data_IF_836430494540
#
_entry.id   IF_836430494540
#
_cell.length_a   1.000
_cell.length_b   1.000
_cell.length_c   1.000
_cell.angle_alpha   90.00
_cell.angle_beta   90.00
_cell.angle_gamma   90.00
#
_symmetry.space_group_name_H-M   'P 1'
#
loop_
_entity.id
_entity.type
_entity.pdbx_description
1 polymer ?
#
# COMPACT_ATOMS: atom_id res chain seq x y z
N UNK A 1 -8.53 -11.61 -14.68
CA UNK A 1 -8.66 -12.11 -13.22
C UNK A 1 -9.74 -13.21 -13.00
N UNK A 2 -8.38 -14.13 -12.36
CA UNK A 2 -8.73 -15.59 -11.72
C UNK A 2 -10.20 -15.15 -11.20
N UNK A 3 -11.61 -16.17 -11.64
CA UNK A 3 -12.48 -16.61 -10.50
C UNK A 3 -12.72 -16.41 -9.34
N UNK A 4 -11.41 -17.29 -8.57
CA UNK A 4 -11.59 -17.42 -7.34
C UNK A 4 -11.55 -15.98 -6.82
N UNK A 5 -10.30 -15.01 -7.33
CA UNK A 5 -10.33 -13.71 -6.39
C UNK A 5 -11.90 -12.57 -6.46
N UNK A 6 -12.37 -12.81 -7.78
CA UNK A 6 -13.43 -12.32 -7.90
C UNK A 6 -14.40 -12.75 -6.96
N UNK A 7 -14.93 -14.29 -7.02
CA UNK A 7 -15.73 -14.92 -5.63
C UNK A 7 -15.13 -14.40 -4.30
N UNK A 8 -13.61 -14.22 -3.75
CA UNK A 8 -13.38 -13.76 -2.86
C UNK A 8 -14.05 -12.68 -2.70
N UNK A 9 -13.69 -11.58 -3.52
CA UNK A 9 -13.98 -9.85 -3.28
C UNK A 9 -15.76 -9.91 -2.85
N UNK A 10 -16.54 -10.83 -3.65
CA UNK A 10 -17.87 -10.92 -3.87
C UNK A 10 -18.77 -10.96 -2.98
N UNK A 11 -17.96 -11.99 -1.95
CA UNK A 11 -18.17 -12.78 -0.59
C UNK A 11 -17.59 -12.14 0.25
N UNK A 12 -16.67 -11.03 0.93
CA UNK A 12 -15.65 -9.88 1.66
C UNK A 12 -16.10 -9.88 2.72
N UNK A 13 -16.55 -9.80 4.22
CA UNK A 13 -16.77 -9.06 4.98
C UNK A 13 -15.62 -8.92 5.87
N UNK A 14 -15.98 -7.34 6.39
CA UNK A 14 -14.61 -6.02 6.75
C UNK A 14 -15.13 -6.36 8.41
N UNK A 15 -14.34 -6.91 9.36
CA UNK A 15 -15.03 -7.01 10.62
C UNK A 15 -13.69 -5.78 11.03
N UNK A 16 -12.79 -4.96 10.39
CA UNK A 16 -12.36 -4.24 10.94
C UNK A 16 -10.72 -4.69 11.43
N UNK A 17 -10.39 -5.78 12.12
CA UNK A 17 -9.26 -6.19 12.54
C UNK A 17 -8.68 -7.09 11.14
N UNK A 18 -9.61 -7.84 10.34
CA UNK A 18 -10.09 -8.98 9.45
C UNK A 18 -10.88 -9.07 8.39
N UNK A 19 -10.96 -9.75 7.57
CA UNK A 19 -11.18 -9.90 6.12
C UNK A 19 -12.05 -11.08 6.62
N UNK A 20 -13.37 -11.59 6.65
CA UNK A 20 -14.03 -12.83 6.31
C UNK A 20 -14.18 -12.81 5.01
N UNK A 21 -13.88 -13.85 4.32
CA UNK A 21 -14.41 -14.20 2.70
C UNK A 21 -14.56 -15.79 2.61
N UNK A 22 -15.89 -16.10 1.37
CA UNK A 22 -15.66 -17.37 1.38
C UNK A 22 -15.52 -17.72 -0.22
N UNK A 23 -14.48 -18.44 -0.46
CA UNK A 23 -14.12 -19.27 -1.58
C UNK A 23 -14.99 -21.00 -2.29
N UNK A 24 -15.64 -21.01 -2.55
CA UNK A 24 -16.14 -22.86 -2.92
C UNK A 24 -16.59 -23.04 -2.01
N UNK A 25 -16.93 -22.77 -0.89
CA UNK A 25 -17.64 -23.18 0.22
C UNK A 25 -16.94 -23.24 1.28
N UNK A 26 -15.95 -22.86 1.44
CA UNK A 26 -14.75 -22.75 2.35
C UNK A 26 -14.22 -20.86 2.68
N UNK A 27 -14.39 -20.78 4.33
CA UNK A 27 -14.41 -19.62 5.13
C UNK A 27 -12.41 -19.47 4.94
N UNK A 28 -12.67 -18.37 4.99
CA UNK A 28 -10.75 -17.91 4.84
C UNK A 28 -10.87 -16.36 5.58
N UNK A 29 -9.94 -16.58 6.34
CA UNK A 29 -9.65 -15.33 7.45
C UNK A 29 -8.20 -14.82 6.96
N UNK A 30 -8.73 -13.66 6.42
CA UNK A 30 -6.98 -12.34 5.93
C UNK A 30 -7.06 -11.41 6.89
N UNK A 31 -6.29 -11.92 7.68
CA UNK A 31 -5.41 -10.62 8.43
C UNK A 31 -4.17 -10.17 8.35
N UNK A 32 -3.28 -9.10 9.08
CA UNK A 32 -1.99 -9.21 8.58
C UNK A 32 -1.26 -10.60 8.97
N UNK A 33 -1.70 -11.41 10.05
CA UNK A 33 -0.55 -12.26 10.29
C UNK A 33 -0.69 -13.87 9.53
N UNK A 34 -2.43 -13.85 8.63
CA UNK A 34 -2.44 -14.74 8.03
C UNK A 34 -1.14 -14.81 6.41
N UNK A 35 -1.56 -12.97 6.25
CA UNK A 35 -0.61 -12.90 4.71
C UNK A 35 0.74 -12.92 5.30
N UNK A 36 1.15 -12.93 6.29
CA UNK A 36 2.73 -13.06 7.12
C UNK A 36 3.23 -14.75 6.90
N UNK A 37 2.56 -15.61 7.14
CA UNK A 37 2.20 -16.93 7.39
C UNK A 37 2.32 -17.07 6.02
N UNK A 38 1.22 -16.74 5.00
CA UNK A 38 1.66 -17.44 3.18
C UNK A 38 2.79 -16.98 2.80
N UNK A 39 3.13 -15.67 3.00
CA UNK A 39 4.85 -15.30 3.15
C UNK A 39 6.24 -15.44 3.48
N UNK A 40 5.55 -15.98 4.47
CA UNK A 40 6.91 -16.77 5.21
C UNK A 40 7.53 -15.37 5.33
N UNK A 41 7.06 -13.87 6.04
CA UNK A 41 7.45 -13.08 6.66
C UNK A 41 7.97 -12.96 7.95
N UNK A 42 8.22 -12.09 8.98
CA UNK A 42 8.42 -12.02 10.08
C UNK A 42 7.68 -10.76 10.43
N UNK A 43 6.68 -10.16 10.64
CA UNK A 43 6.24 -9.63 11.02
C UNK A 43 6.95 -8.43 12.48
N UNK A 44 7.76 -7.06 12.28
CA UNK A 44 7.98 -6.35 13.46
C UNK A 44 6.87 -6.49 14.32
N UNK A 45 7.60 -6.47 15.48
CA UNK A 45 6.93 -6.58 17.05
C UNK A 45 6.00 -5.22 17.56
N UNK A 46 6.76 -4.33 16.84
CA UNK A 46 5.50 -2.86 17.24
C UNK A 46 4.99 -2.51 16.12
N UNK A 47 3.54 -3.10 16.39
CA UNK A 47 2.11 -3.25 15.63
C UNK A 47 2.06 -1.60 15.42
N UNK A 48 2.53 -0.45 15.99
CA UNK A 48 2.12 1.06 15.69
C UNK A 48 2.95 1.57 14.59
N UNK A 49 3.71 0.79 13.70
CA UNK A 49 3.90 1.15 12.45
C UNK A 49 2.78 0.84 11.42
N UNK A 50 1.82 1.05 11.47
CA UNK A 50 1.25 1.55 9.63
C UNK A 50 2.05 2.40 9.35
N UNK A 51 2.32 1.76 7.77
CA UNK A 51 3.08 2.69 6.82
C UNK A 51 2.13 4.31 6.66
N UNK A 52 1.32 4.52 7.98
CA UNK A 52 0.64 5.87 7.45
C UNK A 52 0.47 6.02 9.24
N UNK A 53 1.81 5.91 10.00
CA UNK A 53 1.89 6.92 10.98
C UNK A 53 0.53 8.34 10.99
N UNK A 54 0.22 8.53 11.70
CA UNK A 54 -0.76 9.64 11.80
C UNK A 54 -0.07 11.15 11.83
N UNK A 55 1.41 11.13 12.93
CA UNK A 55 2.52 11.81 12.55
C UNK A 55 2.81 11.95 10.63
N UNK A 56 1.85 12.67 9.81
CA UNK A 56 2.28 12.81 8.71
C UNK A 56 3.37 13.96 8.73
N UNK A 57 4.65 13.25 8.17
CA UNK A 57 5.59 14.17 8.07
C UNK A 57 6.09 15.37 7.09
N UNK A 58 6.33 16.00 7.84
CA UNK A 58 6.09 17.43 6.96
C UNK A 58 6.73 16.77 5.58
N UNK A 59 5.76 17.28 4.77
CA UNK A 59 6.58 17.36 3.29
C UNK A 59 7.97 17.88 2.79
N UNK A 60 8.42 18.63 3.27
CA UNK A 60 9.39 18.66 3.56
C UNK A 60 10.73 17.99 4.41
N UNK A 61 10.24 16.98 4.96
CA UNK A 61 10.94 15.84 5.62
C UNK A 61 11.26 15.12 4.02
N UNK A 62 9.80 14.80 3.29
CA UNK A 62 9.70 13.64 2.69
C UNK A 62 10.68 14.24 1.58
N UNK A 63 10.70 15.56 0.73
CA UNK A 63 11.24 16.11 -0.34
C UNK A 63 12.83 15.99 0.22
N UNK A 64 13.55 16.13 1.18
CA UNK A 64 14.89 15.84 1.57
C UNK A 64 15.07 14.65 1.01
N UNK A 65 14.46 13.71 1.49
CA UNK A 65 14.73 12.53 1.59
C UNK A 65 15.10 12.04 -0.25
N UNK A 66 14.11 12.50 -1.07
CA UNK A 66 13.49 12.26 -2.39
C UNK A 66 14.99 13.15 -3.29
N UNK A 67 15.16 14.09 -2.87
CA UNK A 67 15.87 14.29 -3.37
C UNK A 67 15.43 15.91 -3.55
N UNK A 68 16.51 17.21 -3.41
CA UNK A 68 16.10 18.49 -3.21
C UNK A 68 15.30 19.49 -4.47
N UNK A 69 15.32 19.30 -5.28
CA UNK A 69 14.56 20.05 -6.79
C UNK A 69 13.01 19.51 -6.78
N UNK A 70 12.47 19.24 -5.66
CA UNK A 70 11.12 18.74 -5.67
C UNK A 70 9.71 19.88 -5.60
N UNK A 71 9.14 20.32 -6.81
CA UNK A 71 7.95 20.88 -6.80
C UNK A 71 7.09 20.61 -6.49
N UNK A 72 6.30 20.70 -5.48
CA UNK A 72 5.38 20.26 -4.34
C UNK A 72 4.22 20.87 -5.72
N UNK A 73 3.42 20.17 -6.30
CA UNK A 73 2.35 20.84 -7.29
C UNK A 73 0.87 20.94 -6.09
N UNK A 74 0.56 22.08 -6.31
CA UNK A 74 -0.94 22.79 -5.63
C UNK A 74 -2.12 21.85 -6.02
N UNK A 75 -2.14 20.91 -6.50
CA UNK A 75 -3.60 20.66 -6.84
C UNK A 75 -3.66 18.91 -6.25
N UNK A 76 -3.61 19.01 -4.53
CA UNK A 76 -3.67 17.94 -3.85
C UNK A 76 -2.09 17.41 -3.65
N UNK A 77 -1.69 17.27 -2.56
CA UNK A 77 -0.21 16.17 -2.32
C UNK A 77 0.30 15.15 -3.13
N UNK A 78 0.58 16.03 -4.52
CA UNK A 78 1.06 14.84 -5.56
C UNK A 78 2.65 15.32 -5.71
N UNK A 79 3.47 14.64 -6.18
CA UNK A 79 5.10 14.38 -6.10
C UNK A 79 5.91 13.66 -7.64
N UNK A 80 6.30 15.15 -8.24
CA UNK A 80 6.78 13.94 -9.61
C UNK A 80 7.30 13.40 -9.16
N UNK A 81 7.75 11.95 -9.87
CA UNK A 81 8.72 10.96 -9.66
C UNK A 81 9.76 11.48 -10.79
N UNK A 82 9.12 11.97 -11.75
CA UNK A 82 11.03 12.53 -12.79
C UNK A 82 12.01 12.95 -11.89
N UNK A 83 12.02 14.03 -10.76
CA UNK A 83 12.60 14.45 -10.29
C UNK A 83 13.09 13.72 -9.07
N UNK A 84 13.19 12.15 -8.89
CA UNK A 84 13.60 11.78 -8.31
C UNK A 84 15.18 11.34 -8.21
N UNK A 85 15.95 11.28 -7.09
CA UNK A 85 17.39 10.78 -6.85
C UNK A 85 17.36 9.74 -7.80
N UNK A 86 18.78 9.67 -9.62
CA UNK A 86 18.85 8.65 -9.93
C UNK A 86 18.94 7.08 -9.19
N UNK A 87 19.36 7.12 -8.05
CA UNK A 87 19.83 6.15 -7.10
C UNK A 87 18.53 5.79 -6.71
N UNK A 88 17.83 6.19 -6.64
CA UNK A 88 16.15 5.52 -6.32
C UNK A 88 15.37 4.92 -7.17
N UNK A 89 15.79 4.95 -8.60
CA UNK A 89 14.88 4.69 -9.94
C UNK A 89 14.59 3.12 -9.61
N UNK A 90 15.68 2.64 -9.24
CA UNK A 90 15.50 1.09 -9.06
C UNK A 90 14.24 0.50 -7.93
N UNK A 91 14.52 0.86 -6.71
CA UNK A 91 13.41 0.81 -5.53
C UNK A 91 12.49 1.50 -5.62
N UNK A 92 12.30 2.62 -6.50
CA UNK A 92 10.95 3.30 -6.87
C UNK A 92 10.10 1.91 -8.23
N UNK A 93 11.27 1.26 -8.99
CA UNK A 93 10.55 0.48 -9.80
C UNK A 93 9.98 -0.72 -9.64
N UNK A 94 10.63 -1.34 -8.75
CA UNK A 94 10.54 -2.57 -7.64
C UNK A 94 9.03 -2.15 -6.71
N UNK A 95 8.96 -0.80 -6.24
CA UNK A 95 7.98 -0.22 -5.10
C UNK A 95 6.50 -0.20 -6.46
N UNK A 96 6.64 0.54 -7.18
CA UNK A 96 5.37 1.03 -8.30
C UNK A 96 4.93 -0.50 -8.55
N UNK A 97 5.95 -1.79 -9.03
CA UNK A 97 5.55 -2.55 -9.72
C UNK A 97 4.98 -3.62 -9.15
N UNK A 98 5.01 -3.54 -7.98
CA UNK A 98 4.75 -4.72 -6.70
C UNK A 98 4.38 -4.05 -5.91
N UNK A 99 4.45 -3.28 -5.22
CA UNK A 99 3.64 -3.07 -3.93
C UNK A 99 2.64 -1.91 -4.07
N UNK A 100 2.81 -0.81 -4.70
CA UNK A 100 1.84 0.06 -5.69
C UNK A 100 1.34 0.50 -7.07
N UNK A 101 1.11 -0.61 -7.69
CA UNK A 101 0.80 -0.36 -9.39
C UNK A 101 0.13 0.43 -9.33
N UNK A 102 0.79 1.44 -10.71
CA UNK A 102 0.22 2.51 -10.83
C UNK A 102 0.37 2.88 -12.43
N UNK A 103 -1.57 2.55 -12.51
CA UNK A 103 -1.42 3.22 -14.20
C UNK A 103 -0.65 4.61 -15.00
N UNK A 104 -0.33 5.30 -14.18
CA UNK A 104 0.30 6.88 -14.38
C UNK A 104 1.47 6.71 -13.57
N UNK A 105 3.13 6.29 -14.14
CA UNK A 105 4.33 6.22 -12.94
C UNK A 105 4.78 8.16 -13.35
N UNK A 106 4.27 9.05 -13.41
CA UNK A 106 4.35 10.54 -13.86
C UNK A 106 4.28 10.82 -11.83
N UNK A 107 3.37 11.22 -11.39
CA UNK A 107 3.03 12.00 -9.96
C UNK A 107 2.66 10.80 -9.04
N UNK A 108 3.37 10.65 -7.96
CA UNK A 108 2.55 10.03 -6.68
C UNK A 108 1.97 11.11 -5.58
N UNK A 109 1.21 10.35 -4.42
CA UNK A 109 0.15 10.69 -3.90
C UNK A 109 1.24 10.84 -2.23
N UNK A 110 1.54 11.66 -1.21
CA UNK A 110 1.88 12.17 -0.47
C UNK A 110 2.18 10.60 0.64
N UNK A 111 1.15 9.73 0.69
CA UNK A 111 1.12 8.51 1.05
C UNK A 111 2.61 7.16 0.27
N UNK A 112 2.43 7.31 -0.90
CA UNK A 112 3.09 6.79 -1.50
C UNK A 112 4.64 7.18 -1.46
N UNK A 113 4.67 7.94 -1.07
CA UNK A 113 6.16 9.43 -1.39
C UNK A 113 6.25 9.28 0.26
N UNK A 114 5.78 8.89 1.25
CA UNK A 114 6.09 8.64 2.23
C UNK A 114 6.64 7.11 2.84
N UNK A 115 5.43 6.62 2.45
CA UNK A 115 6.20 4.61 2.06
C UNK A 115 7.82 4.84 1.44
N UNK A 116 8.11 5.21 0.23
CA UNK A 116 9.26 5.10 -0.33
C UNK A 116 10.07 5.92 0.15
N UNK A 117 10.17 7.00 1.43
CA UNK A 117 10.97 7.32 2.14
C UNK A 117 11.00 6.84 3.37
N UNK A 118 10.65 6.17 3.74
CA UNK A 118 10.57 5.15 5.05
C UNK A 118 11.51 3.86 4.51
N UNK A 119 10.88 3.49 3.35
CA UNK A 119 11.96 2.23 2.84
C UNK A 119 13.67 3.03 3.02
N UNK A 120 13.86 3.95 2.35
CA UNK A 120 15.05 4.86 1.86
C UNK A 120 15.99 4.77 3.24
N UNK A 121 15.19 5.32 4.06
CA UNK A 121 15.44 5.68 5.94
C UNK A 121 15.50 4.23 6.78
N UNK A 122 15.42 3.21 5.83
CA UNK A 122 15.24 1.96 6.40
C UNK A 122 14.57 1.57 8.30
N UNK A 123 13.02 2.38 7.87
CA UNK A 123 12.49 2.59 9.06
C UNK A 123 11.59 0.96 9.05
N UNK A 124 11.30 0.57 9.97
CA UNK A 124 10.58 -0.99 10.17
C UNK A 124 9.34 -0.18 9.44
N UNK A 125 9.06 -1.60 8.60
CA UNK A 125 7.55 -1.27 7.94
C UNK A 125 6.97 -2.76 8.15
N UNK A 126 6.13 -2.85 8.41
CA UNK A 126 4.75 -4.03 8.72
C UNK A 126 4.48 -4.26 7.13
N UNK A 127 4.93 -4.77 6.14
CA UNK A 127 4.45 -5.05 4.96
C UNK A 127 3.12 -5.44 4.51
N UNK A 128 2.78 -6.91 5.77
CA UNK A 128 1.95 -7.44 6.00
C UNK A 128 0.72 -7.17 6.18
N UNK A 129 0.53 -5.94 6.98
CA UNK A 129 -0.30 -5.15 7.48
C UNK A 129 -0.74 -4.05 6.69
N UNK A 130 0.47 -3.55 5.40
CA UNK A 130 -0.01 -2.64 4.15
C UNK A 130 -0.99 -3.43 3.24
N UNK A 131 -0.48 -4.88 3.05
CA UNK A 131 -0.96 -5.33 2.12
C UNK A 131 -2.77 -5.43 2.28
N UNK A 132 -2.82 -6.26 3.84
CA UNK A 132 -3.86 -6.09 4.23
C UNK A 132 -4.83 -4.82 4.03
N UNK A 133 -4.36 -3.62 4.49
CA UNK A 133 -5.09 -2.41 3.79
C UNK A 133 -5.68 -2.27 2.68
N UNK A 134 -4.31 -2.43 1.35
CA UNK A 134 -5.10 -2.47 0.38
C UNK A 134 -6.04 -3.44 -0.22
N UNK A 135 -6.19 -4.78 0.51
CA UNK A 135 -6.86 -5.75 0.29
C UNK A 135 -8.31 -5.31 0.79
N UNK A 136 -8.55 -4.90 1.68
CA UNK A 136 -9.59 -3.66 2.85
C UNK A 136 -10.16 -2.86 1.61
N UNK A 137 -9.21 -2.04 1.41
CA UNK A 137 -9.57 -0.81 0.84
C UNK A 137 -9.94 -1.39 -0.44
N UNK A 138 -9.71 -2.24 -1.26
CA UNK A 138 -10.22 -2.62 -2.72
C UNK A 138 -11.68 -3.48 -2.36
N UNK A 139 -11.83 -4.37 -1.53
CA UNK A 139 -13.20 -4.75 -0.60
C UNK A 139 -14.19 -3.54 -0.76
N UNK A 140 -13.52 -2.57 0.20
CA UNK A 140 -14.41 -2.22 0.52
C UNK A 140 -15.12 -1.22 -0.91
N UNK A 141 -14.17 -0.28 -1.57
CA UNK A 141 -14.53 -0.12 -3.14
C UNK A 141 -15.46 -0.60 -4.00
N UNK A 142 -15.24 -2.11 -4.27
CA UNK A 142 -16.01 -3.09 -4.96
C UNK A 142 -17.36 -3.11 -4.63
N UNK A 143 -17.18 -3.48 -2.93
CA UNK A 143 -18.79 -3.07 -2.65
C UNK A 143 -20.14 -1.60 -2.45
N UNK A 144 -18.74 -0.51 -2.98
CA UNK A 144 -19.76 0.53 -2.85
C UNK A 144 -20.24 0.81 -4.13
N UNK A 145 -19.90 -0.12 -5.38
CA UNK A 145 -19.32 0.10 -6.83
C UNK A 145 -20.66 -0.92 -7.15
N UNK A 146 -20.74 -1.99 -6.61
CA UNK A 146 -21.04 -3.39 -7.37
C UNK A 146 -20.23 -3.87 -8.54
N UNK A 147 -19.34 -3.48 -8.99
CA UNK A 147 -17.82 -3.72 -9.63
C UNK A 147 -16.77 -3.74 -8.96
N UNK A 148 -16.04 -4.88 -9.13
CA UNK A 148 -14.71 -4.78 -8.88
C UNK A 148 -13.76 -3.64 -9.82
N UNK A 149 -13.19 -2.94 -9.54
CA UNK A 149 -12.34 -2.17 -10.32
C UNK A 149 -10.95 -2.78 -10.65
N UNK A 150 -11.23 -3.22 -12.24
CA UNK A 150 -9.92 -3.58 -12.69
C UNK A 150 -10.08 -3.16 -14.34
#
# INVERSE_FOLDING_TARGET
MDELVKECYSNISDLGVELICWVRGNEFIINPNSIADILHITRPQNINLTPYDDRTPEIQDILQVLGPDHEVFSKGTSISIAKFAPELTTLKLIMFSNLYPLSNMIFINLGRAQFLCNLITRKSIDICAHIFQIIRKTATRSAARGCIPF
#
